data_IF_890095827907
#
_entry.id   IF_890095827907
#
_cell.length_a   1.000
_cell.length_b   1.000
_cell.length_c   1.000
_cell.angle_alpha   90.00
_cell.angle_beta   90.00
_cell.angle_gamma   90.00
#
_symmetry.space_group_name_H-M   'P 1'
#
loop_
_entity.id
_entity.type
_entity.pdbx_description
1 polymer ?
#
# COMPACT_ATOMS: atom_id res chain seq x y z
N UNK A 1 18.09 -21.34 -24.27
CA UNK A 1 17.87 -20.82 -23.20
C UNK A 1 16.97 -21.50 -22.23
N UNK A 2 16.16 -22.54 -21.67
CA UNK A 2 15.19 -22.55 -20.74
C UNK A 2 14.16 -21.13 -20.55
N UNK A 3 13.03 -20.90 -21.34
CA UNK A 3 12.39 -19.86 -20.29
C UNK A 3 11.93 -19.95 -19.03
N UNK A 4 12.74 -19.07 -18.21
CA UNK A 4 12.65 -19.39 -16.53
C UNK A 4 11.07 -19.21 -16.29
N UNK A 5 10.58 -19.99 -15.45
CA UNK A 5 9.41 -20.52 -15.08
C UNK A 5 8.98 -19.01 -14.29
N UNK A 6 7.96 -18.81 -14.32
CA UNK A 6 7.19 -17.39 -13.39
C UNK A 6 7.15 -18.35 -11.95
N UNK A 7 7.37 -17.22 -11.24
CA UNK A 7 6.74 -17.43 -9.60
C UNK A 7 5.66 -18.22 -9.54
N UNK A 8 4.43 -18.00 -10.30
CA UNK A 8 3.50 -18.90 -10.14
C UNK A 8 3.41 -20.00 -10.09
N UNK A 9 3.94 -20.42 -11.30
CA UNK A 9 3.99 -21.63 -11.94
C UNK A 9 5.20 -22.53 -10.76
N UNK A 10 6.47 -21.88 -10.26
CA UNK A 10 7.30 -22.77 -9.42
C UNK A 10 6.41 -23.01 -8.15
N UNK A 11 5.70 -21.85 -7.87
CA UNK A 11 4.89 -22.33 -6.54
C UNK A 11 3.92 -23.71 -6.81
N UNK A 12 3.62 -23.43 -7.50
CA UNK A 12 2.11 -24.34 -8.43
C UNK A 12 2.76 -25.67 -8.73
N UNK A 13 4.11 -25.88 -8.65
CA UNK A 13 4.89 -26.95 -9.38
C UNK A 13 4.26 -27.46 -10.60
N UNK A 14 3.75 -26.62 -11.30
CA UNK A 14 3.53 -27.24 -12.88
C UNK A 14 4.73 -26.46 -13.49
N UNK A 15 4.40 -26.99 -15.45
CA UNK A 15 5.38 -26.33 -16.32
C UNK A 15 4.26 -25.17 -16.95
N UNK A 16 5.41 -24.29 -16.84
CA UNK A 16 5.24 -23.03 -17.73
C UNK A 16 4.78 -22.79 -18.45
N UNK A 17 3.50 -22.61 -19.47
CA UNK A 17 3.40 -22.68 -20.87
C UNK A 17 3.99 -21.10 -21.38
N UNK A 18 4.37 -20.92 -22.61
CA UNK A 18 4.62 -19.97 -23.52
C UNK A 18 3.32 -18.46 -23.21
N UNK A 19 2.41 -18.97 -23.21
CA UNK A 19 1.25 -17.93 -23.36
C UNK A 19 0.67 -17.81 -21.59
N UNK A 20 1.48 -18.08 -20.74
CA UNK A 20 1.17 -18.07 -19.19
C UNK A 20 0.94 -16.92 -18.76
N UNK A 21 -0.76 -16.97 -18.20
CA UNK A 21 -1.21 -15.62 -17.87
C UNK A 21 -0.74 -15.18 -16.17
N UNK A 22 0.38 -15.95 -15.45
CA UNK A 22 0.29 -15.40 -14.63
C UNK A 22 2.06 -14.63 -14.85
N UNK A 23 2.54 -15.36 -15.98
CA UNK A 23 3.96 -14.81 -16.25
C UNK A 23 4.21 -13.79 -16.36
N UNK A 24 3.56 -12.47 -16.92
CA UNK A 24 3.38 -11.28 -16.87
C UNK A 24 3.43 -10.32 -15.53
N UNK A 25 3.18 -11.40 -14.67
CA UNK A 25 3.10 -10.09 -13.57
C UNK A 25 3.62 -10.83 -12.31
N UNK A 26 3.92 -12.44 -12.60
CA UNK A 26 4.63 -13.11 -11.12
C UNK A 26 6.26 -13.79 -11.84
N UNK A 27 7.24 -12.58 -12.00
CA UNK A 27 8.38 -12.64 -12.71
C UNK A 27 9.32 -13.80 -11.51
N UNK A 28 10.34 -14.42 -12.25
CA UNK A 28 10.95 -15.60 -11.18
C UNK A 28 11.95 -15.18 -10.52
N UNK A 29 12.10 -13.60 -9.92
CA UNK A 29 13.05 -13.15 -9.41
C UNK A 29 12.43 -12.80 -7.84
N UNK A 30 11.08 -12.48 -7.93
CA UNK A 30 10.29 -12.43 -6.46
C UNK A 30 8.76 -13.61 -6.27
N UNK A 31 9.87 -14.87 -5.61
CA UNK A 31 9.08 -15.74 -5.38
C UNK A 31 8.19 -15.68 -4.18
N UNK A 32 8.06 -14.73 -3.30
CA UNK A 32 7.45 -14.73 -1.84
C UNK A 32 5.91 -13.70 -2.88
N UNK A 33 6.23 -12.85 -3.54
CA UNK A 33 5.02 -12.48 -4.28
C UNK A 33 3.73 -13.13 -4.30
N UNK A 34 3.82 -14.30 -5.16
CA UNK A 34 3.19 -14.94 -5.27
C UNK A 34 2.21 -16.06 -4.11
N UNK A 35 3.73 -16.39 -3.34
CA UNK A 35 3.18 -17.04 -1.83
C UNK A 35 2.28 -16.25 -1.06
N UNK A 36 2.38 -14.79 -1.16
CA UNK A 36 1.18 -13.89 -0.39
C UNK A 36 -0.38 -14.05 -0.89
N UNK A 37 -0.12 -13.62 -2.39
CA UNK A 37 -1.53 -13.75 -3.14
C UNK A 37 -2.26 -14.90 -2.94
N UNK A 38 -0.86 -15.88 -3.18
CA UNK A 38 -1.76 -17.59 -2.89
C UNK A 38 -2.21 -17.65 -2.06
N UNK A 39 -1.85 -17.35 -1.00
CA UNK A 39 -2.55 -17.63 0.61
C UNK A 39 -3.65 -17.44 0.64
N UNK A 40 -3.62 -16.06 0.30
CA UNK A 40 -4.57 -14.72 0.93
C UNK A 40 -6.02 -15.35 -0.26
N UNK A 41 -5.81 -15.00 -1.07
CA UNK A 41 -7.05 -15.28 -2.53
C UNK A 41 -7.04 -16.19 -3.22
N UNK A 42 -5.91 -17.13 -3.04
CA UNK A 42 -5.69 -18.06 -4.16
C UNK A 42 -5.75 -18.11 -5.77
N UNK A 43 -4.99 -18.84 -6.47
CA UNK A 43 -4.81 -18.40 -7.98
C UNK A 43 -6.05 -18.57 -8.59
N UNK A 44 -6.97 -19.39 -8.42
CA UNK A 44 -8.17 -19.19 -9.37
C UNK A 44 -9.18 -17.67 -8.69
N UNK A 45 -9.19 -17.39 -7.78
CA UNK A 45 -9.66 -15.96 -7.87
C UNK A 45 -9.04 -14.98 -7.99
N UNK A 46 -7.33 -14.87 -7.97
CA UNK A 46 -6.87 -14.24 -8.69
C UNK A 46 -6.79 -13.83 -9.98
N UNK A 47 -6.78 -15.00 -10.80
CA UNK A 47 -7.07 -15.30 -12.28
C UNK A 47 -8.46 -14.49 -12.65
N UNK A 48 -9.40 -14.86 -11.47
CA UNK A 48 -10.92 -14.57 -12.05
C UNK A 48 -10.75 -13.34 -11.96
N UNK A 49 -10.36 -12.50 -10.94
CA UNK A 49 -10.40 -11.04 -10.59
C UNK A 49 -9.52 -10.02 -11.68
N UNK A 50 -8.09 -10.38 -12.06
CA UNK A 50 -7.72 -9.99 -13.02
C UNK A 50 -8.65 -10.19 -14.43
N UNK A 51 -8.94 -10.87 -15.23
CA UNK A 51 -9.82 -11.51 -15.68
C UNK A 51 -11.06 -10.10 -16.41
N UNK A 52 -11.79 -9.98 -15.39
CA UNK A 52 -12.35 -8.96 -14.96
C UNK A 52 -11.68 -7.13 -15.34
N UNK A 53 -10.81 -7.28 -15.37
CA UNK A 53 -9.80 -5.73 -15.59
C UNK A 53 -9.23 -5.41 -17.01
N UNK A 54 -9.20 -4.27 -17.63
CA UNK A 54 -8.43 -4.18 -18.46
C UNK A 54 -7.21 -4.42 -18.35
N UNK A 55 -6.92 -4.82 -19.29
CA UNK A 55 -5.01 -5.73 -19.54
C UNK A 55 -4.26 -4.32 -18.42
N UNK A 56 -4.16 -2.94 -19.26
CA UNK A 56 -3.31 -1.70 -18.65
C UNK A 56 -3.16 -1.83 -17.43
N UNK A 57 -4.46 -2.42 -16.04
CA UNK A 57 -4.84 -2.29 -14.95
C UNK A 57 -4.15 -2.95 -14.31
N UNK A 58 -4.26 -4.76 -14.79
CA UNK A 58 -3.79 -5.49 -14.40
C UNK A 58 -2.16 -5.51 -13.41
N UNK A 59 -1.61 -5.02 -14.01
CA UNK A 59 -0.31 -4.93 -13.21
C UNK A 59 -0.27 -4.28 -11.66
N UNK A 60 -1.11 -3.17 -12.11
CA UNK A 60 -1.34 -2.16 -10.50
C UNK A 60 -1.82 -3.37 -9.66
N UNK A 61 -3.21 -3.95 -10.46
CA UNK A 61 -4.29 -4.47 -9.29
C UNK A 61 -3.43 -6.04 -9.03
N UNK A 62 -2.33 -6.73 -9.72
CA UNK A 62 -1.16 -7.41 -8.75
C UNK A 62 -1.20 -7.00 -7.76
N UNK A 63 0.14 -5.30 -7.61
CA UNK A 63 1.05 -5.60 -7.10
C UNK A 63 0.15 -4.87 -5.44
N UNK A 64 -1.50 -4.67 -5.60
CA UNK A 64 -2.31 -4.21 -4.88
C UNK A 64 -2.94 -5.36 -4.20
N UNK A 65 -2.80 -6.11 -4.47
CA UNK A 65 -3.69 -7.47 -3.88
C UNK A 65 -2.03 -8.60 -3.42
N UNK A 66 -1.16 -8.37 -3.62
CA UNK A 66 -0.08 -8.69 -3.03
C UNK A 66 0.75 -7.99 -2.14
N UNK A 67 0.32 -6.63 -1.99
CA UNK A 67 0.63 -5.45 -0.77
C UNK A 67 -0.56 -6.16 0.12
N UNK A 68 -1.85 -6.21 0.35
CA UNK A 68 -2.82 -6.75 0.56
C UNK A 68 -2.63 -7.79 1.52
N UNK A 69 -2.20 -9.04 0.98
CA UNK A 69 -2.14 -9.87 1.20
C UNK A 69 -0.79 -10.46 2.10
N UNK A 70 0.12 -9.25 2.29
CA UNK A 70 1.49 -9.59 2.91
C UNK A 70 1.30 -9.12 3.88
N UNK A 71 0.07 -7.85 3.91
CA UNK A 71 0.01 -7.08 5.50
C UNK A 71 -1.06 -8.15 5.75
N UNK A 72 -2.13 -9.16 5.55
CA UNK A 72 -3.13 -10.26 6.00
C UNK A 72 -2.20 -11.49 6.84
N UNK A 73 -1.19 -11.76 6.14
CA UNK A 73 -0.05 -12.39 6.31
C UNK A 73 0.40 -12.61 7.56
N UNK A 74 1.01 -11.12 7.93
CA UNK A 74 2.16 -10.37 9.28
C UNK A 74 0.77 -10.29 9.79
N UNK A 75 -0.37 -9.38 10.05
CA UNK A 75 -1.37 -9.35 10.79
C UNK A 75 -2.78 -10.20 10.30
N UNK A 76 -2.70 -11.22 10.67
CA UNK A 76 -3.91 -11.96 10.59
C UNK A 76 -5.24 -11.39 10.84
N UNK A 77 -5.10 -10.49 11.79
CA UNK A 77 -6.32 -9.28 11.99
C UNK A 77 -7.11 -8.27 11.60
N UNK A 78 -6.17 -7.59 11.47
CA UNK A 78 -6.44 -6.18 11.12
C UNK A 78 -5.94 -6.17 9.22
N UNK A 79 -4.44 -6.84 8.68
CA UNK A 79 -3.76 -6.83 7.23
C UNK A 79 -3.43 -5.56 7.34
N UNK A 80 -3.44 -4.55 6.14
CA UNK A 80 -3.95 -3.58 5.81
C UNK A 80 -5.08 -2.18 6.26
N UNK A 81 -5.90 -2.59 6.98
CA UNK A 81 -6.69 -2.05 7.75
C UNK A 81 -5.90 -1.50 9.08
N UNK A 82 -5.42 -2.26 9.69
CA UNK A 82 -4.42 -1.51 10.69
C UNK A 82 -3.18 -0.65 10.51
N UNK A 83 -2.93 -0.37 9.05
CA UNK A 83 -2.01 0.55 8.66
C UNK A 83 -3.13 1.91 8.70
N UNK A 84 -3.98 1.32 8.09
CA UNK A 84 -4.80 2.39 7.58
C UNK A 84 -5.35 3.04 8.53
N UNK A 85 -5.81 2.16 9.97
CA UNK A 85 -5.82 3.10 11.09
C UNK A 85 -5.25 4.02 11.78
N UNK A 86 -3.53 3.40 11.25
CA UNK A 86 -2.49 4.20 12.44
C UNK A 86 -2.29 5.12 12.03
N UNK A 87 -2.06 5.42 10.22
CA UNK A 87 -1.96 6.56 9.42
C UNK A 87 -3.08 7.56 9.72
N UNK A 88 -4.14 6.99 9.18
CA UNK A 88 -5.57 8.05 9.73
C UNK A 88 -5.60 9.11 11.68
N UNK A 89 -5.05 7.93 12.21
CA UNK A 89 -4.32 8.17 13.83
C UNK A 89 -3.14 9.74 13.70
N UNK A 90 -2.22 9.24 12.81
CA UNK A 90 -1.27 9.84 12.83
C UNK A 90 -1.39 11.23 12.18
N UNK A 91 -2.56 11.21 10.98
CA UNK A 91 -3.05 12.46 10.32
C UNK A 91 -3.78 12.96 11.65
N UNK A 92 -4.96 13.16 11.96
CA UNK A 92 -5.37 13.49 13.09
C UNK A 92 -4.73 14.10 14.45
N UNK A 93 -3.93 13.25 14.71
CA UNK A 93 -2.59 14.25 15.43
C UNK A 93 -2.25 15.32 15.09
N UNK A 94 -1.45 14.96 13.71
CA UNK A 94 -0.97 15.74 13.42
C UNK A 94 -1.56 17.05 12.80
N UNK A 95 -2.79 16.94 12.50
CA UNK A 95 -3.51 17.94 12.12
C UNK A 95 -4.08 19.06 13.41
N UNK A 96 -3.94 18.53 14.75
CA UNK A 96 -4.05 18.52 16.36
C UNK A 96 -3.17 19.65 16.40
N UNK A 97 -2.08 19.44 16.59
CA UNK A 97 -1.00 19.89 16.58
C UNK A 97 -0.65 20.90 15.61
N UNK A 98 -0.51 20.84 14.69
CA UNK A 98 -0.98 21.99 13.49
C UNK A 98 -1.49 23.22 13.94
N UNK A 99 -3.15 23.06 13.89
CA UNK A 99 -3.78 24.04 14.28
C UNK A 99 -3.25 24.48 16.03
N UNK A 100 -3.23 24.11 16.84
CA UNK A 100 -2.80 24.15 17.99
C UNK A 100 -1.46 25.61 17.63
N UNK A 101 -0.34 24.98 16.99
CA UNK A 101 1.06 25.86 16.63
C UNK A 101 0.05 27.46 16.06
N UNK A 102 -0.43 26.78 14.91
CA UNK A 102 -1.18 28.30 14.37
C UNK A 102 -1.37 29.32 15.12
N UNK A 103 -2.65 28.98 16.06
CA UNK A 103 -3.36 29.15 17.20
C UNK A 103 -2.18 30.24 18.14
N UNK A 104 -1.00 29.80 18.68
CA UNK A 104 0.16 30.32 19.33
C UNK A 104 1.19 30.97 18.75
N UNK A 105 1.16 30.95 17.48
CA UNK A 105 1.52 31.83 16.47
C UNK A 105 0.81 33.13 16.27
N UNK A 106 -1.02 32.99 16.32
CA UNK A 106 -1.66 34.25 15.93
C UNK A 106 -1.67 35.12 17.28
N UNK A 107 -1.88 34.42 18.51
CA UNK A 107 -1.73 35.26 19.88
C UNK A 107 -0.01 35.92 20.25
N UNK A 108 1.31 34.98 19.64
CA UNK A 108 2.37 35.70 19.74
C UNK A 108 2.66 36.94 18.80
N UNK A 109 2.05 37.03 17.47
CA UNK A 109 1.75 38.50 16.74
C UNK A 109 0.80 39.53 17.01
N UNK A 110 -0.13 38.72 17.93
CA UNK A 110 -1.36 40.27 18.26
C UNK A 110 -0.27 40.71 19.50
N UNK A 111 0.33 39.86 20.55
CA UNK A 111 1.56 40.50 21.74
C UNK A 111 2.35 41.12 21.21
N UNK A 112 2.85 40.69 20.13
CA UNK A 112 3.80 41.70 19.31
C UNK A 112 3.59 43.05 18.87
N UNK A 113 2.53 42.94 18.19
CA UNK A 113 2.21 44.23 18.10
C UNK A 113 1.79 45.28 18.86
N UNK A 114 0.82 44.63 20.26
CA UNK A 114 0.80 45.75 21.16
C UNK A 114 1.96 46.17 21.89
N UNK A 115 2.81 45.19 21.94
CA UNK A 115 3.53 45.71 22.43
C UNK A 115 4.74 46.95 21.61
N UNK A 116 4.61 46.71 20.46
CA UNK A 116 5.30 47.76 19.88
C UNK A 116 4.42 48.87 19.74
N UNK A 117 2.98 48.84 19.78
CA UNK A 117 2.43 50.11 19.99
C UNK A 117 2.63 50.94 21.06
N UNK A 118 3.25 50.33 22.22
CA UNK A 118 2.98 50.88 23.99
C UNK A 118 4.21 51.51 23.65
N UNK A 119 5.29 50.98 22.86
CA UNK A 119 6.53 51.86 22.88
C UNK A 119 6.34 53.22 22.41
N UNK A 120 5.59 53.26 21.51
CA UNK A 120 5.31 54.85 20.44
C UNK A 120 4.55 55.64 21.05
N UNK A 121 3.73 55.38 22.00
CA UNK A 121 2.97 56.31 22.66
C UNK A 121 3.42 56.64 24.43
#
# INVERSE_FOLDING_TARGET
>A
MNPKRCAACKYLRRRCPKDCFFSPYFPPNDPDKFAYIHRIYGAGNVSKMLQQLPVQTRAEAVDSLCFEAKCRVEDPVYGCVGIIYFLQTQIQKTESLLAKTQAEIAVAQIKHSQAQNSEFM
#
